data_IF_573352358515
#
_entry.id   IF_573352358515
#
_cell.length_a   1.000
_cell.length_b   1.000
_cell.length_c   1.000
_cell.angle_alpha   90.00
_cell.angle_beta   90.00
_cell.angle_gamma   90.00
#
_symmetry.space_group_name_H-M   'P 1'
#
loop_
_entity.id
_entity.type
_entity.pdbx_description
1 polymer ?
#
# COMPACT_ATOMS: atom_id res chain seq x y z
N UNK A 1 -46.44 24.84 -61.72
CA UNK A 1 -46.16 25.38 -60.19
C UNK A 1 -45.51 25.20 -59.34
N UNK A 2 -45.80 24.20 -59.03
CA UNK A 2 -44.39 22.78 -58.05
C UNK A 2 -42.86 23.26 -57.63
N UNK A 3 -42.14 23.48 -59.42
CA UNK A 3 -40.84 23.58 -58.74
C UNK A 3 -40.50 24.97 -58.63
N UNK A 4 -41.32 25.85 -57.72
CA UNK A 4 -41.15 27.11 -57.71
C UNK A 4 -41.70 26.95 -55.84
N UNK A 5 -41.85 26.65 -55.43
CA UNK A 5 -42.54 26.26 -54.38
C UNK A 5 -41.71 25.23 -53.17
N UNK A 6 -40.86 24.32 -54.53
CA UNK A 6 -39.21 23.69 -53.92
C UNK A 6 -38.44 24.18 -53.42
N UNK A 7 -37.90 25.28 -54.11
CA UNK A 7 -37.12 26.03 -54.14
C UNK A 7 -37.06 27.19 -52.80
N UNK A 8 -38.30 27.68 -52.29
CA UNK A 8 -38.85 28.49 -51.65
C UNK A 8 -38.58 28.15 -50.20
N UNK A 9 -38.86 26.49 -50.40
CA UNK A 9 -39.20 25.23 -48.95
C UNK A 9 -37.69 25.62 -48.56
N UNK A 10 -36.73 24.95 -49.45
CA UNK A 10 -35.32 24.81 -49.58
C UNK A 10 -34.28 26.04 -49.02
N UNK A 11 -34.71 27.50 -49.42
CA UNK A 11 -34.17 28.35 -48.84
C UNK A 11 -34.30 28.68 -47.56
N UNK A 12 -35.80 28.47 -47.11
CA UNK A 12 -35.76 28.82 -45.93
C UNK A 12 -35.50 27.96 -44.92
N UNK A 13 -35.22 26.69 -45.39
CA UNK A 13 -34.60 25.18 -44.36
C UNK A 13 -33.37 25.56 -44.09
N UNK A 14 -32.64 25.92 -44.82
CA UNK A 14 -31.32 26.87 -44.91
C UNK A 14 -31.12 28.06 -44.04
N UNK A 15 -32.03 28.96 -43.69
CA UNK A 15 -31.23 30.12 -42.74
C UNK A 15 -31.97 29.67 -41.17
N UNK A 16 -33.17 28.35 -41.18
CA UNK A 16 -32.66 28.70 -39.48
C UNK A 16 -32.04 27.50 -38.90
N UNK A 17 -30.68 26.92 -39.40
CA UNK A 17 -29.50 26.73 -39.20
C UNK A 17 -28.41 27.24 -38.93
N UNK A 18 -28.19 28.46 -38.80
CA UNK A 18 -27.45 29.49 -38.58
C UNK A 18 -27.38 30.15 -37.13
N UNK A 19 -28.16 29.77 -36.40
CA UNK A 19 -28.75 30.83 -35.44
C UNK A 19 -28.37 29.39 -33.98
N UNK A 20 -27.51 28.32 -33.91
CA UNK A 20 -27.51 27.79 -33.00
C UNK A 20 -25.81 27.02 -33.12
N UNK A 21 -24.99 27.78 -32.66
CA UNK A 21 -23.26 27.16 -32.39
C UNK A 21 -22.73 28.90 -31.99
N UNK A 22 -23.10 29.56 -30.54
CA UNK A 22 -22.23 30.23 -29.72
C UNK A 22 -22.23 29.96 -28.35
N UNK A 23 -21.87 28.35 -28.08
CA UNK A 23 -21.42 28.01 -27.14
C UNK A 23 -20.38 28.25 -27.15
N UNK A 24 -19.83 28.97 -26.45
CA UNK A 24 -18.51 29.14 -25.55
C UNK A 24 -18.02 27.74 -24.84
N UNK A 25 -17.77 26.85 -25.83
CA UNK A 25 -16.63 26.15 -24.56
C UNK A 25 -15.73 26.67 -23.88
N UNK A 26 -15.84 26.79 -23.21
CA UNK A 26 -15.14 26.74 -22.33
C UNK A 26 -14.37 25.20 -21.62
N UNK A 27 -13.37 25.05 -22.98
CA UNK A 27 -12.76 23.71 -22.72
C UNK A 27 -11.77 24.38 -21.12
N UNK A 28 -12.17 24.08 -20.38
CA UNK A 28 -11.48 24.22 -19.18
C UNK A 28 -10.01 22.87 -19.45
N UNK A 29 -9.20 23.29 -20.20
CA UNK A 29 -7.91 22.53 -20.07
C UNK A 29 -7.90 22.14 -18.77
N UNK A 30 -7.72 20.66 -18.65
CA UNK A 30 -7.34 20.50 -17.14
C UNK A 30 -5.92 21.33 -17.19
N UNK A 31 -6.29 21.81 -15.51
CA UNK A 31 -4.88 22.33 -15.48
C UNK A 31 -3.76 21.35 -15.56
N UNK A 32 -2.65 21.42 -16.16
CA UNK A 32 -1.50 21.02 -16.01
C UNK A 32 -0.91 21.19 -14.81
N UNK A 33 -1.49 21.92 -13.98
CA UNK A 33 -0.72 22.15 -12.42
C UNK A 33 -2.17 21.51 -11.35
N UNK A 34 -2.47 20.46 -11.54
CA UNK A 34 -3.10 19.31 -10.84
C UNK A 34 -1.69 18.66 -10.11
N UNK A 35 -1.34 19.20 -9.80
CA UNK A 35 -0.17 18.70 -8.80
C UNK A 35 -0.89 17.81 -7.98
N UNK A 36 -1.02 16.80 -7.95
CA UNK A 36 -1.31 15.60 -7.08
C UNK A 36 -0.82 16.16 -5.52
N UNK A 37 -1.43 16.83 -4.80
CA UNK A 37 -0.78 17.09 -3.43
C UNK A 37 -0.68 16.06 -2.83
N UNK A 38 0.09 15.63 -3.00
CA UNK A 38 0.96 14.24 -2.59
C UNK A 38 1.13 14.64 -0.97
N UNK A 39 -0.16 14.90 -0.04
CA UNK A 39 0.06 15.08 1.15
C UNK A 39 1.32 13.76 1.99
N UNK A 40 2.50 14.83 2.82
CA UNK A 40 3.03 13.84 3.60
C UNK A 40 2.44 13.43 4.82
N UNK A 41 2.48 12.16 5.35
CA UNK A 41 1.95 11.48 6.43
C UNK A 41 3.23 10.42 6.75
N UNK A 42 3.16 10.43 8.16
CA UNK A 42 3.81 9.13 9.51
C UNK A 42 2.74 8.26 9.52
N UNK A 43 3.64 6.64 8.76
CA UNK A 43 3.11 5.74 9.06
C UNK A 43 3.93 4.94 10.12
N UNK A 44 3.34 3.96 11.19
CA UNK A 44 4.33 3.18 11.88
C UNK A 44 4.24 1.69 10.92
N UNK A 45 5.78 1.32 11.20
CA UNK A 45 6.01 0.16 10.31
C UNK A 45 6.98 -0.61 11.34
N UNK A 46 7.06 -1.90 11.36
CA UNK A 46 7.55 -2.81 12.49
C UNK A 46 8.95 -3.54 11.79
N UNK A 47 10.10 -3.08 12.63
CA UNK A 47 10.93 -3.70 11.92
C UNK A 47 11.92 -4.77 12.52
N UNK A 48 12.16 -5.92 12.53
CA UNK A 48 13.06 -7.15 12.81
C UNK A 48 14.33 -6.43 13.94
N UNK A 49 14.19 -6.97 14.20
CA UNK A 49 15.96 -7.08 15.42
C UNK A 49 16.78 -7.96 14.85
N UNK A 50 17.90 -6.88 15.06
CA UNK A 50 19.09 -7.73 14.12
C UNK A 50 20.29 -8.26 14.99
N UNK A 51 19.58 -8.91 16.39
CA UNK A 51 20.52 -9.36 17.86
C UNK A 51 19.35 -11.19 17.76
N UNK A 52 18.38 -11.37 16.85
CA UNK A 52 17.43 -12.15 16.50
C UNK A 52 16.52 -11.99 18.12
N UNK A 53 16.66 -11.14 18.47
CA UNK A 53 15.41 -11.02 19.58
C UNK A 53 13.73 -11.10 19.02
N UNK A 54 12.95 -12.17 19.44
CA UNK A 54 11.36 -11.65 19.15
C UNK A 54 10.81 -10.51 19.05
N UNK A 55 10.92 -9.52 19.51
CA UNK A 55 11.02 -8.53 19.79
C UNK A 55 10.30 -7.53 18.64
N UNK A 56 10.12 -7.13 17.89
CA UNK A 56 9.78 -5.99 16.65
C UNK A 56 10.10 -4.80 17.43
N UNK A 57 10.26 -3.96 16.52
CA UNK A 57 10.27 -2.33 16.98
C UNK A 57 9.56 -1.49 16.10
N UNK A 58 8.83 -1.12 16.44
CA UNK A 58 7.88 0.41 15.78
C UNK A 58 8.77 1.75 15.22
N UNK A 59 9.29 1.71 14.32
CA UNK A 59 9.51 2.92 13.57
C UNK A 59 8.40 3.26 12.39
N UNK A 60 8.61 5.06 12.89
CA UNK A 60 7.88 5.79 12.00
C UNK A 60 8.73 6.34 11.03
N UNK A 61 7.87 6.35 9.94
CA UNK A 61 8.18 7.09 8.11
C UNK A 61 7.29 7.69 7.94
N UNK A 62 8.10 8.54 6.97
CA UNK A 62 7.53 9.46 6.50
C UNK A 62 7.02 9.19 4.59
N UNK A 63 6.12 9.12 4.67
CA UNK A 63 5.42 8.81 3.30
C UNK A 63 4.76 9.88 2.17
N UNK A 64 4.57 9.72 1.29
CA UNK A 64 3.85 10.81 0.27
C UNK A 64 2.74 9.95 -0.56
N UNK A 65 1.35 10.31 -0.52
CA UNK A 65 0.58 9.87 -1.15
C UNK A 65 -0.76 10.46 -0.76
N UNK A 66 -2.02 9.48 -1.05
CA UNK A 66 -3.75 9.93 -0.28
C UNK A 66 -3.41 9.09 0.76
N UNK A 67 -4.51 9.36 1.20
CA UNK A 67 -4.90 8.56 2.61
C UNK A 67 -5.19 7.01 2.13
N UNK A 68 -5.89 6.87 1.37
CA UNK A 68 -6.41 5.21 0.87
C UNK A 68 -5.45 4.61 0.60
N UNK A 69 -4.12 5.30 0.17
CA UNK A 69 -2.95 4.62 -0.33
C UNK A 69 -2.20 4.20 1.07
N UNK A 70 -2.24 4.85 1.97
CA UNK A 70 -1.73 4.79 3.21
C UNK A 70 -1.02 3.36 3.90
N UNK A 71 -1.76 2.29 3.81
CA UNK A 71 -1.97 0.79 3.90
C UNK A 71 -0.45 0.26 2.86
N UNK A 72 -0.80 0.44 1.97
CA UNK A 72 0.23 0.31 0.80
C UNK A 72 1.61 1.11 1.09
N UNK A 73 1.40 2.33 0.91
CA UNK A 73 2.70 3.02 1.04
C UNK A 73 3.65 2.81 2.49
N UNK A 74 3.06 2.23 3.69
CA UNK A 74 3.55 1.88 4.79
C UNK A 74 4.37 0.23 4.62
N UNK A 75 3.80 -0.22 3.75
CA UNK A 75 4.10 -2.21 3.76
C UNK A 75 5.28 -1.54 2.38
N UNK A 76 4.53 -0.65 1.37
CA UNK A 76 6.14 -0.29 0.49
C UNK A 76 7.48 -0.06 1.56
N UNK A 77 7.40 1.22 2.51
CA UNK A 77 8.13 1.81 3.42
C UNK A 77 8.95 0.51 4.07
N UNK A 78 8.42 -0.49 4.45
CA UNK A 78 8.85 -1.88 5.30
C UNK A 78 9.40 -2.26 4.32
N UNK A 79 9.21 -2.83 3.35
CA UNK A 79 9.96 -4.13 2.50
C UNK A 79 11.27 -2.81 1.86
N UNK A 80 11.08 -1.60 1.55
CA UNK A 80 12.00 -1.36 0.62
C UNK A 80 12.90 0.31 1.56
N UNK A 81 12.63 0.29 2.54
CA UNK A 81 13.68 1.15 3.47
C UNK A 81 14.73 0.20 4.08
N UNK A 82 15.79 1.44 4.16
CA UNK A 82 16.65 0.59 5.68
C UNK A 82 16.15 1.13 6.64
N UNK A 83 16.21 0.63 7.56
CA UNK A 83 16.19 0.60 9.76
C UNK A 83 16.83 1.85 9.80
N UNK A 84 16.54 2.77 10.44
CA UNK A 84 17.08 4.17 11.05
C UNK A 84 17.63 3.48 12.00
N UNK A 85 18.06 2.22 12.61
CA UNK A 85 19.05 1.85 13.38
C UNK A 85 20.17 0.94 12.83
N UNK A 86 21.12 0.63 12.98
CA UNK A 86 21.64 -0.42 13.29
C UNK A 86 21.30 -1.84 13.78
N UNK A 87 20.83 -1.49 15.35
CA UNK A 87 20.33 -2.68 16.05
C UNK A 87 18.98 -3.07 15.09
N UNK A 88 18.49 -3.09 14.18
CA UNK A 88 17.15 -3.14 13.18
C UNK A 88 17.79 -3.64 11.51
N UNK A 89 16.84 -4.46 11.69
CA UNK A 89 17.16 -5.29 9.80
C UNK A 89 16.31 -5.07 9.10
N UNK A 90 16.33 -4.78 7.45
CA UNK A 90 15.42 -5.05 6.30
C UNK A 90 15.15 -6.81 6.52
N UNK A 91 14.40 -7.23 6.97
CA UNK A 91 14.03 -8.94 6.63
C UNK A 91 13.82 -9.65 5.14
N UNK A 92 13.19 -8.50 4.61
CA UNK A 92 12.70 -8.73 3.17
C UNK A 92 13.83 -8.97 2.24
N UNK A 93 13.61 -9.84 0.90
CA UNK A 93 14.71 -10.24 -0.01
C UNK A 93 14.72 -9.41 -0.76
N UNK A 94 15.87 -8.75 -1.26
CA UNK A 94 15.92 -7.86 -2.43
C UNK A 94 15.37 -8.07 -3.52
N UNK A 95 14.81 -7.36 -4.12
CA UNK A 95 13.41 -7.74 -5.27
C UNK A 95 12.27 -8.47 -5.36
N UNK A 96 11.94 -7.94 -3.32
CA UNK A 96 10.31 -8.84 -3.38
C UNK A 96 9.46 -7.32 -3.80
N UNK A 97 8.76 -7.52 -4.61
CA UNK A 97 7.74 -6.91 -5.17
C UNK A 97 6.42 -7.01 -4.31
N UNK A 98 5.62 -6.10 -4.29
CA UNK A 98 3.82 -6.05 -3.92
C UNK A 98 3.30 -6.22 -4.99
N UNK A 99 2.43 -7.33 -5.48
CA UNK A 99 1.66 -7.61 -6.68
C UNK A 99 0.38 -6.70 -6.37
N UNK A 100 -0.29 -6.34 -5.01
CA UNK A 100 -1.45 -6.32 -5.00
C UNK A 100 -1.75 -5.91 -3.48
N UNK A 101 -2.21 -5.23 -3.13
CA UNK A 101 -2.88 -5.07 -1.24
C UNK A 101 -4.39 -4.58 -1.71
N UNK A 102 -5.48 -5.47 -1.22
CA UNK A 102 -6.50 -5.27 -1.17
C UNK A 102 -7.24 -5.39 0.18
N UNK A 103 -8.15 -4.55 0.71
CA UNK A 103 -8.74 -4.33 1.70
C UNK A 103 -10.21 -4.64 1.90
N UNK A 104 -11.20 -5.63 2.55
CA UNK A 104 -12.45 -5.85 2.07
C UNK A 104 -12.62 -6.40 3.49
N UNK A 105 -13.63 -5.72 4.50
CA UNK A 105 -14.33 -6.15 5.78
C UNK A 105 -13.76 -6.41 7.07
N UNK A 106 -12.61 -5.87 6.64
CA UNK A 106 -11.31 -5.25 7.50
C UNK A 106 -10.24 -6.59 7.53
N UNK A 107 -10.24 -7.68 6.39
CA UNK A 107 -9.15 -8.32 6.14
C UNK A 107 -8.34 -7.95 4.38
N UNK A 108 -6.71 -7.88 5.07
CA UNK A 108 -6.06 -7.48 4.19
C UNK A 108 -5.19 -8.16 3.50
N UNK A 109 -6.05 -8.29 1.97
CA UNK A 109 -5.04 -9.57 1.68
C UNK A 109 -3.50 -8.59 0.26
N UNK A 110 -2.60 -9.78 0.71
CA UNK A 110 -1.19 -8.83 0.33
C UNK A 110 -1.08 -10.03 -0.21
N UNK A 111 -0.54 -9.39 -1.88
CA UNK A 111 -0.12 -10.35 -2.95
C UNK A 111 1.43 -9.93 -2.89
N UNK A 112 2.24 -10.87 -3.03
CA UNK A 112 3.90 -10.96 -2.72
C UNK A 112 4.52 -11.54 -4.36
N UNK A 113 5.62 -11.30 -4.56
CA UNK A 113 5.70 -12.02 -5.47
C UNK A 113 7.03 -13.08 -5.14
N UNK A 114 7.39 -14.02 -5.77
CA UNK A 114 7.93 -15.01 -6.13
C UNK A 114 9.66 -14.85 -4.71
N UNK A 115 10.00 -13.68 -5.06
CA UNK A 115 10.96 -13.68 -4.63
C UNK A 115 11.20 -13.31 -3.19
N UNK A 116 9.85 -13.46 -2.58
CA UNK A 116 9.68 -13.81 -1.10
C UNK A 116 10.25 -15.57 -0.74
N UNK A 117 10.39 -16.43 -1.82
CA UNK A 117 11.23 -17.46 -1.17
C UNK A 117 12.57 -17.25 -1.36
N UNK A 118 13.31 -16.34 -1.45
CA UNK A 118 14.70 -16.05 -1.57
C UNK A 118 15.02 -15.58 0.62
N UNK A 119 13.89 -15.47 0.56
CA UNK A 119 14.73 -15.34 2.57
C UNK A 119 14.95 -16.37 2.95
N UNK A 120 16.16 -16.25 3.97
CA UNK A 120 16.85 -16.91 4.64
C UNK A 120 16.46 -18.23 5.49
N UNK A 121 16.25 -19.16 5.43
CA UNK A 121 15.51 -20.67 5.81
C UNK A 121 15.61 -20.51 7.65
N UNK A 122 14.15 -20.90 8.28
CA UNK A 122 14.29 -20.58 9.39
C UNK A 122 13.02 -20.38 9.91
N UNK A 123 12.26 -21.18 10.85
CA UNK A 123 11.29 -20.46 11.55
C UNK A 123 11.13 -19.53 12.18
N UNK A 124 11.77 -18.81 12.74
CA UNK A 124 11.92 -17.22 13.18
C UNK A 124 12.32 -16.57 11.80
N UNK A 125 12.68 -16.27 10.99
CA UNK A 125 12.44 -15.65 9.61
C UNK A 125 11.08 -15.50 8.61
N UNK A 126 10.32 -16.14 9.33
CA UNK A 126 9.16 -16.69 7.85
C UNK A 126 8.58 -15.69 9.18
N UNK A 127 8.62 -16.03 10.22
CA UNK A 127 7.40 -16.00 11.56
C UNK A 127 7.56 -14.21 11.27
N UNK A 128 8.77 -13.73 11.67
CA UNK A 128 9.10 -12.61 12.16
C UNK A 128 8.71 -11.36 10.83
N UNK A 129 8.37 -11.88 9.69
CA UNK A 129 8.48 -11.22 7.93
C UNK A 129 7.30 -11.48 7.75
N UNK A 130 6.74 -12.37 8.12
CA UNK A 130 4.86 -12.42 8.31
C UNK A 130 3.89 -11.60 9.13
N UNK A 131 5.33 -11.41 10.66
CA UNK A 131 4.03 -10.86 12.17
C UNK A 131 4.48 -9.14 11.70
N UNK A 132 5.95 -8.68 10.61
CA UNK A 132 6.38 -7.36 10.11
C UNK A 132 4.78 -7.01 9.54
N UNK A 133 4.54 -7.61 8.37
CA UNK A 133 3.96 -7.09 7.46
C UNK A 133 2.38 -7.04 7.98
N UNK A 134 2.00 -7.98 8.89
CA UNK A 134 0.76 -8.45 10.04
C UNK A 134 0.30 -6.93 10.82
N UNK A 135 1.37 -6.95 11.19
CA UNK A 135 1.70 -5.75 12.54
C UNK A 135 1.44 -4.06 12.29
N UNK A 136 2.35 -3.84 11.03
CA UNK A 136 2.25 -3.04 9.88
C UNK A 136 1.14 -2.66 9.46
N UNK A 137 0.14 -3.28 8.59
CA UNK A 137 -0.95 -2.94 7.85
C UNK A 137 -2.43 -3.05 9.18
N UNK A 138 -1.99 -3.95 10.66
CA UNK A 138 -2.89 -3.77 11.44
C UNK A 138 -3.07 -2.24 11.95
N UNK A 139 -1.61 -1.37 12.33
CA UNK A 139 -1.61 -0.13 12.16
C UNK A 139 -2.82 1.05 11.89
N UNK A 140 -3.31 0.08 10.63
CA UNK A 140 -4.66 1.06 10.47
C UNK A 140 -5.71 0.71 10.64
N UNK A 141 -6.91 1.45 11.36
CA UNK A 141 -7.90 0.98 12.25
C UNK A 141 -9.16 0.14 11.14
N UNK A 142 -8.75 -0.11 10.20
CA UNK A 142 -9.92 -0.21 9.32
C UNK A 142 -9.29 -1.66 8.83
N UNK A 143 -8.07 -2.01 9.09
CA UNK A 143 -7.40 -3.55 8.76
C UNK A 143 -7.60 -4.32 10.60
N UNK A 144 -8.12 -5.47 10.40
CA UNK A 144 -8.16 -6.32 11.69
C UNK A 144 -7.42 -7.86 11.04
N UNK A 145 -7.17 -8.00 9.88
CA UNK A 145 -6.66 -9.89 9.35
C UNK A 145 -6.06 -9.11 8.30
N UNK A 146 -4.66 -10.27 8.08
CA UNK A 146 -4.05 -10.15 6.69
C UNK A 146 -3.91 -11.70 6.25
N UNK A 147 -4.31 -11.97 5.18
CA UNK A 147 -3.83 -13.13 4.06
C UNK A 147 -2.97 -12.84 3.38
N UNK A 148 -2.18 -13.87 3.39
CA UNK A 148 -0.52 -13.69 2.21
C UNK A 148 -1.56 -14.76 1.03
N UNK A 149 -1.18 -13.82 -0.32
CA UNK A 149 -0.65 -14.78 -1.36
C UNK A 149 0.61 -15.02 -1.91
N UNK A 150 0.76 -15.25 -2.65
CA UNK A 150 2.25 -15.65 -3.60
C UNK A 150 2.01 -15.73 -4.90
N UNK A 151 2.36 -14.76 -5.96
CA UNK A 151 2.29 -14.83 -6.84
C UNK A 151 0.64 -15.46 -7.55
N UNK A 152 -0.31 -14.47 -6.87
CA UNK A 152 -2.09 -14.71 -6.88
C UNK A 152 -2.37 -15.75 -6.37
N UNK A 153 -1.48 -16.76 -5.28
CA UNK A 153 -1.77 -18.24 -5.34
C UNK A 153 -1.75 -18.08 -4.01
N UNK A 154 -2.41 -18.84 -2.86
CA UNK A 154 -2.75 -19.43 -1.89
C UNK A 154 -1.28 -20.58 -1.71
N UNK A 155 -0.85 -20.53 -1.10
CA UNK A 155 0.60 -21.15 -0.59
C UNK A 155 -0.10 -21.99 1.13
N UNK A 156 0.64 -22.89 1.26
CA UNK A 156 0.90 -23.65 2.83
C UNK A 156 1.62 -22.64 3.64
N UNK A 157 3.13 -22.10 2.94
CA UNK A 157 4.01 -21.38 3.70
C UNK A 157 4.90 -20.59 2.52
N UNK A 158 5.76 -20.12 3.33
CA UNK A 158 6.70 -19.45 2.03
C UNK A 158 8.44 -20.90 2.05
N UNK A 159 8.54 -20.98 3.62
CA UNK A 159 9.69 -21.99 3.65
C UNK A 159 9.22 -23.15 4.78
N UNK A 160 8.31 -23.48 4.44
CA UNK A 160 7.52 -24.71 5.49
C UNK A 160 7.43 -24.31 7.13
N UNK A 161 7.64 -23.19 7.60
CA UNK A 161 7.27 -23.30 9.13
C UNK A 161 6.11 -22.56 9.65
N UNK A 162 5.44 -21.78 8.83
CA UNK A 162 4.38 -20.81 9.22
C UNK A 162 3.24 -21.19 8.31
N UNK A 163 2.39 -21.21 8.48
CA UNK A 163 1.38 -21.78 7.94
C UNK A 163 0.25 -20.61 7.45
N UNK A 164 0.47 -20.37 6.11
CA UNK A 164 -0.48 -18.73 5.30
C UNK A 164 -1.83 -19.08 5.22
N UNK A 165 -2.48 -20.57 5.37
CA UNK A 165 -3.68 -20.57 5.30
C UNK A 165 -4.93 -20.04 5.73
N UNK A 166 -4.38 -19.47 6.96
CA UNK A 166 -5.67 -18.78 7.78
C UNK A 166 -5.42 -17.13 7.64
N UNK A 167 -5.74 -15.96 8.02
CA UNK A 167 -5.72 -15.17 8.17
C UNK A 167 -4.94 -14.74 9.64
N UNK A 168 -3.84 -14.15 9.62
CA UNK A 168 -2.72 -13.44 10.54
C UNK A 168 -3.85 -12.17 10.99
N UNK A 169 -3.87 -12.64 12.13
CA UNK A 169 -4.03 -11.21 13.65
C UNK A 169 -2.83 -10.50 13.78
N UNK A 170 -3.07 -9.04 14.53
CA UNK A 170 -1.72 -8.83 15.37
C UNK A 170 -1.41 -9.27 16.14
N UNK A 171 -0.15 -9.64 16.25
CA UNK A 171 0.23 -10.10 17.93
C UNK A 171 1.15 -8.83 18.24
N UNK A 172 0.67 -8.45 19.74
CA UNK A 172 1.15 -7.63 20.51
C UNK A 172 2.29 -7.82 21.38
N UNK A 173 2.09 -9.13 21.50
CA UNK A 173 3.23 -10.04 22.36
C UNK A 173 4.57 -9.95 22.22
N UNK A 174 4.82 -10.01 20.71
CA UNK A 174 5.90 -9.34 19.71
C UNK A 174 6.46 -8.18 19.57
N UNK A 175 5.89 -7.30 20.24
CA UNK A 175 6.08 -5.58 20.06
C UNK A 175 6.53 -5.15 21.29
N UNK A 176 8.17 -4.96 21.15
CA UNK A 176 8.57 -4.00 22.10
C UNK A 176 7.97 -3.10 22.67
N UNK A 177 8.16 -3.07 24.06
CA UNK A 177 7.15 -1.84 24.87
C UNK A 177 7.97 -0.62 24.90
N UNK A 178 7.98 0.93 24.19
CA UNK A 178 8.37 1.87 23.75
C UNK A 178 8.80 2.27 25.15
N UNK A 179 8.65 1.79 26.79
CA UNK A 179 9.15 2.27 27.84
C UNK A 179 10.35 1.90 28.24
N UNK A 180 10.52 0.23 27.79
CA UNK A 180 12.02 -0.75 27.71
C UNK A 180 12.98 -0.23 26.71
N UNK A 181 12.44 0.11 25.51
CA UNK A 181 13.87 0.77 24.91
C UNK A 181 14.01 1.90 25.23
N UNK A 182 13.72 3.19 25.88
CA UNK A 182 14.17 4.06 26.53
C UNK A 182 14.89 3.97 27.97
N UNK A 183 14.40 2.71 28.77
CA UNK A 183 15.32 2.56 29.36
C UNK A 183 16.62 1.72 28.89
N UNK A 184 16.58 0.37 28.37
CA UNK A 184 17.59 0.08 27.61
C UNK A 184 18.93 0.99 27.14
N UNK A 185 18.22 2.12 26.64
CA UNK A 185 19.44 3.00 25.66
C UNK A 185 19.95 4.19 26.75
N UNK A 186 19.49 4.65 28.18
CA UNK A 186 19.52 5.05 28.95
C UNK A 186 20.53 3.88 29.83
N UNK A 187 20.03 3.21 30.33
CA UNK A 187 21.06 2.41 31.10
C UNK A 187 22.51 1.34 30.12
N UNK A 188 22.24 1.53 29.02
CA UNK A 188 23.24 0.73 28.36
C UNK A 188 23.10 -1.01 28.57
N UNK A 189 22.07 -1.56 29.10
CA UNK A 189 21.65 -2.84 29.95
C UNK A 189 21.40 -3.54 28.02
N UNK A 190 22.08 -4.44 27.42
CA UNK A 190 22.23 -5.30 26.57
C UNK A 190 21.86 -6.65 27.30
#
# INVERSE_FOLDING_TARGET
MMKKFLTVLCVVLMTLFAAACTQKNNAVLPDANAVADSREHTVTIYRVPADGTEKMYAEKVSVKGDKEELPLLALEALINTKPQSDKLINAFPQGLKIISLTVDKGVAVVNLSKEIYNIEAGSYTEMMLTSAITNTLTEFPEIKKVNFLIEGEKKASIKGHIDLMDAFERDTDIIAKRKLVKLQEKFGMY
#
